data_IF_158933624208
#
_entry.id   IF_158933624208
#
_cell.length_a   1.000
_cell.length_b   1.000
_cell.length_c   1.000
_cell.angle_alpha   90.00
_cell.angle_beta   90.00
_cell.angle_gamma   90.00
#
_symmetry.space_group_name_H-M   'P 1'
#
loop_
_entity.id
_entity.type
_entity.pdbx_description
1 polymer ?
#
# COMPACT_ATOMS: atom_id res chain seq x y z
N UNK A 1 8.23 -24.20 -9.98
CA UNK A 1 9.22 -22.80 -9.96
C UNK A 1 9.06 -21.86 -10.35
N UNK A 2 8.26 -21.10 -9.44
CA UNK A 2 7.86 -19.74 -10.53
C UNK A 2 8.82 -18.88 -10.11
N UNK A 3 9.06 -18.38 -11.46
CA UNK A 3 10.45 -17.36 -11.68
C UNK A 3 10.18 -16.43 -10.59
N UNK A 4 11.19 -16.29 -9.84
CA UNK A 4 11.45 -14.62 -8.92
C UNK A 4 10.49 -13.34 -9.87
N UNK A 5 9.80 -12.57 -9.32
CA UNK A 5 8.63 -11.79 -9.96
C UNK A 5 10.02 -10.52 -9.68
N UNK A 6 10.03 -10.30 -10.94
CA UNK A 6 11.34 -9.03 -11.08
C UNK A 6 10.33 -7.68 -10.68
N UNK A 7 10.55 -6.78 -9.52
CA UNK A 7 10.03 -5.65 -9.02
C UNK A 7 10.31 -4.32 -10.20
N UNK A 8 8.99 -4.34 -11.22
CA UNK A 8 8.90 -3.21 -12.10
C UNK A 8 9.04 -1.85 -11.20
N UNK A 9 9.43 -1.55 -10.32
CA UNK A 9 9.48 -0.20 -9.63
C UNK A 9 8.99 -0.37 -7.97
N UNK A 10 9.41 0.90 -7.89
CA UNK A 10 8.81 1.32 -6.25
C UNK A 10 8.09 2.70 -5.99
N UNK A 11 6.94 2.15 -5.18
CA UNK A 11 5.97 3.17 -5.44
C UNK A 11 5.39 3.78 -3.91
N UNK A 12 5.27 5.14 -3.73
CA UNK A 12 5.15 6.16 -2.38
C UNK A 12 3.81 6.50 -2.58
N UNK A 13 2.87 5.60 -1.66
CA UNK A 13 1.27 6.25 -1.54
C UNK A 13 1.14 7.63 -0.54
N UNK A 14 0.61 8.53 -0.49
CA UNK A 14 0.95 9.27 0.63
C UNK A 14 -0.78 9.63 0.72
N UNK A 15 -1.38 9.31 2.19
CA UNK A 15 -2.58 9.24 2.49
C UNK A 15 -2.95 9.80 4.07
N UNK A 16 -4.10 10.68 4.35
CA UNK A 16 -4.30 10.65 5.31
C UNK A 16 -5.06 9.42 6.37
N UNK A 17 -5.26 8.27 5.50
CA UNK A 17 -5.82 6.97 6.40
C UNK A 17 -5.44 5.78 5.82
N UNK A 18 -5.64 4.43 6.56
CA UNK A 18 -5.00 3.75 6.13
C UNK A 18 -5.41 2.39 7.17
N UNK A 19 -5.97 1.17 6.78
CA UNK A 19 -6.07 0.28 7.80
C UNK A 19 -4.52 -0.64 8.00
N UNK A 20 -4.41 -0.99 9.05
CA UNK A 20 -5.28 -1.35 11.01
C UNK A 20 -4.95 0.29 11.58
N UNK A 21 -4.18 1.42 11.13
CA UNK A 21 -3.95 2.35 11.89
C UNK A 21 -4.88 3.92 12.25
N UNK A 22 -5.50 3.90 10.83
CA UNK A 22 -6.51 4.86 11.22
C UNK A 22 -7.80 5.11 9.91
N UNK A 23 -8.73 4.94 10.12
CA UNK A 23 -9.60 4.77 9.54
C UNK A 23 -10.64 5.76 9.93
N UNK A 24 -11.03 6.77 8.58
CA UNK A 24 -12.47 7.63 8.91
C UNK A 24 -13.55 6.84 7.70
N UNK A 25 -12.85 6.43 6.71
CA UNK A 25 -14.19 6.38 5.59
C UNK A 25 -13.43 5.08 5.14
N UNK A 26 -13.65 5.17 3.59
CA UNK A 26 -13.31 4.09 3.05
C UNK A 26 -11.83 4.07 2.08
N UNK A 27 -11.17 5.50 2.41
CA UNK A 27 -9.96 5.74 1.99
C UNK A 27 -9.11 4.46 2.39
N UNK A 28 -9.11 4.18 3.84
CA UNK A 28 -8.12 3.73 4.68
C UNK A 28 -8.34 2.05 3.85
N UNK A 29 -9.57 1.73 3.62
CA UNK A 29 -9.67 0.26 3.39
C UNK A 29 -9.04 0.51 1.69
N UNK A 30 -9.01 1.29 0.86
CA UNK A 30 -8.45 1.04 -0.32
C UNK A 30 -7.01 1.53 -0.31
N UNK A 31 -6.27 1.98 0.23
CA UNK A 31 -4.64 1.71 0.73
C UNK A 31 -4.41 1.32 1.48
N UNK A 32 -5.37 0.81 2.46
CA UNK A 32 -4.48 -0.83 2.69
C UNK A 32 -4.64 -1.81 2.37
N UNK A 33 -5.22 -2.15 1.05
CA UNK A 33 -5.76 -3.50 0.03
C UNK A 33 -4.55 -2.95 -1.51
N UNK A 34 -4.40 -1.65 -1.05
CA UNK A 34 -3.62 -1.43 -2.82
C UNK A 34 -2.07 -2.06 -2.76
N UNK A 35 -1.12 -2.10 -1.34
CA UNK A 35 -0.07 -2.47 -1.90
C UNK A 35 0.05 -4.28 -2.45
N UNK A 36 -1.18 -5.07 -1.37
CA UNK A 36 -0.92 -6.24 -1.79
C UNK A 36 -1.77 -6.68 -3.24
N UNK A 37 -2.59 -5.96 -3.76
CA UNK A 37 -3.34 -5.95 -4.96
C UNK A 37 -1.64 -5.50 -6.17
N UNK A 38 -1.04 -4.38 -5.82
CA UNK A 38 -0.12 -3.73 -6.80
C UNK A 38 1.19 -5.23 -6.58
N UNK A 39 1.12 -5.85 -5.84
CA UNK A 39 2.69 -6.84 -5.39
C UNK A 39 2.69 -7.75 -6.20
N UNK A 40 1.27 -8.48 -6.74
CA UNK A 40 1.33 -9.64 -7.85
C UNK A 40 1.63 -8.96 -9.61
N UNK A 41 1.73 -7.41 -9.25
CA UNK A 41 2.08 -7.05 -10.45
C UNK A 41 3.49 -6.39 -10.75
N UNK A 42 4.24 -6.86 -9.32
CA UNK A 42 5.77 -6.54 -9.47
C UNK A 42 5.97 -4.91 -8.83
N UNK A 43 5.18 -4.89 -8.30
CA UNK A 43 5.23 -3.20 -7.35
C UNK A 43 5.58 -3.33 -5.98
N UNK A 44 6.71 -2.55 -5.95
CA UNK A 44 7.04 -2.79 -4.18
C UNK A 44 6.56 -1.13 -3.92
N UNK A 45 5.20 -1.13 -2.95
CA UNK A 45 4.58 -0.01 -2.65
C UNK A 45 4.76 -0.52 -1.09
N UNK A 46 5.22 1.55 -0.41
CA UNK A 46 4.63 1.84 0.58
C UNK A 46 3.91 2.50 1.23
N UNK A 47 3.68 3.01 2.22
CA UNK A 47 2.02 4.01 2.28
C UNK A 47 3.25 5.26 3.51
N UNK A 48 3.30 6.24 3.61
CA UNK A 48 3.25 7.64 4.54
C UNK A 48 2.10 8.31 4.95
N UNK A 49 1.52 7.96 6.53
CA UNK A 49 0.95 8.43 6.75
C UNK A 49 1.13 9.74 8.14
N UNK A 50 0.32 10.58 8.02
CA UNK A 50 0.80 11.86 9.28
C UNK A 50 1.17 10.47 10.73
N UNK A 51 1.77 10.54 11.86
CA UNK A 51 1.90 10.28 13.03
C UNK A 51 0.77 10.78 13.78
N UNK A 52 -0.67 10.28 13.64
CA UNK A 52 -1.92 10.77 14.10
C UNK A 52 -1.32 10.69 16.13
N UNK A 53 -2.45 11.35 16.73
CA UNK A 53 -1.86 11.45 18.39
C UNK A 53 -2.75 10.49 18.97
#
# INVERSE_FOLDING_TARGET
MAGAQEVRGRLLSVASECVPLVKTGGLADVVGALPGALAGLGWDMRVLLPCYR
#
